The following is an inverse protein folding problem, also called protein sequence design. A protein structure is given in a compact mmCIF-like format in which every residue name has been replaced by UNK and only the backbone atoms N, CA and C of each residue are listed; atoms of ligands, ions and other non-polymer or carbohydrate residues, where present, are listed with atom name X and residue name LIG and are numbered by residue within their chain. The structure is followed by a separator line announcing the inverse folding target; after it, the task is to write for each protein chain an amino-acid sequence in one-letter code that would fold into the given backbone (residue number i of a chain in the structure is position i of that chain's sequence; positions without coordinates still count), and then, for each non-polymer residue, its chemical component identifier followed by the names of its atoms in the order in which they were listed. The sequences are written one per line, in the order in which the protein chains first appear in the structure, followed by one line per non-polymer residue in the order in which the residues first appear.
data_IF_684755990262
#
_entry.id   IF_684755990262
#
_cell.length_a   1.000
_cell.length_b   1.000
_cell.length_c   1.000
_cell.angle_alpha   90.00
_cell.angle_beta   90.00
_cell.angle_gamma   90.00
#
_symmetry.space_group_name_H-M   'P 1'
#
loop_
_entity.id
_entity.type
_entity.pdbx_description
1 polymer ?
#
# COMPACT_ATOMS: atom_id res chain seq x y z
N UNK A 1 -20.14 5.01 16.75
CA UNK A 1 -19.43 4.36 16.31
C UNK A 1 -17.62 4.80 17.45
N UNK A 2 -17.68 5.52 18.13
CA UNK A 2 -16.97 6.27 18.97
C UNK A 2 -16.82 4.88 20.27
N UNK A 3 -18.19 3.94 20.27
CA UNK A 3 -18.11 3.16 21.43
C UNK A 3 -17.66 1.94 20.92
N UNK A 4 -17.80 1.75 19.59
CA UNK A 4 -16.53 0.17 18.77
C UNK A 4 -15.63 0.54 18.69
N UNK A 5 -14.68 2.20 18.55
CA UNK A 5 -13.25 2.06 18.51
C UNK A 5 -13.11 1.89 20.26
N UNK A 6 -13.61 2.47 21.12
CA UNK A 6 -13.57 2.47 22.55
C UNK A 6 -14.15 0.68 23.03
N UNK A 7 -14.68 0.09 22.44
CA UNK A 7 -14.35 -1.48 22.60
C UNK A 7 -13.47 -2.48 22.20
N UNK A 8 -12.92 -2.00 21.04
CA UNK A 8 -11.90 -2.35 19.94
C UNK A 8 -10.40 -1.83 20.83
N UNK A 9 -10.45 -0.76 21.54
CA UNK A 9 -9.07 -0.25 22.03
C UNK A 9 -8.23 -1.13 23.35
N UNK A 10 -9.58 -1.87 23.77
CA UNK A 10 -8.58 -2.86 24.74
C UNK A 10 -7.94 -4.51 24.63
N UNK A 11 -7.20 -5.03 24.99
CA UNK A 11 -6.44 -6.08 24.04
C UNK A 11 -7.11 -7.40 24.49
N UNK A 12 -7.98 -7.35 25.72
CA UNK A 12 -8.99 -8.52 26.42
C UNK A 12 -10.42 -8.77 25.36
N UNK A 13 -10.59 -7.60 25.12
CA UNK A 13 -12.21 -7.60 24.08
C UNK A 13 -11.40 -7.76 23.07
N UNK A 14 -10.63 -7.35 22.66
CA UNK A 14 -10.58 -8.14 20.93
C UNK A 14 -9.66 -9.63 21.00
N UNK A 15 -9.19 -10.16 22.15
CA UNK A 15 -9.18 -11.88 22.17
C UNK A 15 -10.44 -12.58 22.74
N UNK A 16 -11.57 -11.76 23.21
CA UNK A 16 -13.11 -12.15 23.49
C UNK A 16 -13.16 -12.33 22.32
N UNK A 17 -13.21 -11.26 20.91
CA UNK A 17 -13.72 -11.57 19.64
C UNK A 17 -13.11 -12.40 18.61
N UNK A 18 -11.73 -12.59 19.36
CA UNK A 18 -10.49 -13.52 18.39
C UNK A 18 -11.67 -15.10 18.62
N UNK A 19 -11.47 -15.02 19.93
CA UNK A 19 -12.32 -16.52 20.32
C UNK A 19 -13.53 -16.70 19.69
N UNK A 20 -14.32 -15.73 19.54
CA UNK A 20 -15.76 -15.96 19.13
C UNK A 20 -15.59 -15.67 17.61
N UNK A 21 -14.61 -15.45 16.88
CA UNK A 21 -14.39 -15.83 15.17
C UNK A 21 -13.93 -16.79 15.10
N UNK A 22 -12.92 -17.77 15.87
CA UNK A 22 -12.40 -18.79 15.84
C UNK A 22 -13.59 -19.85 16.17
N UNK A 23 -14.64 -20.06 17.12
CA UNK A 23 -15.76 -20.75 17.49
C UNK A 23 -16.72 -19.58 17.80
N UNK A 24 -17.64 -19.68 17.04
CA UNK A 24 -18.95 -18.74 17.59
C UNK A 24 -20.22 -19.12 18.47
N UNK A 25 -20.94 -18.73 19.30
CA UNK A 25 -22.01 -19.38 20.07
C UNK A 25 -21.55 -20.00 21.45
N UNK A 26 -19.80 -19.47 22.00
CA UNK A 26 -19.76 -19.78 23.03
C UNK A 26 -20.75 -18.98 24.58
N UNK A 27 -20.54 -20.42 25.32
CA UNK A 27 -20.61 -19.33 26.80
C UNK A 27 -19.79 -18.83 27.65
N UNK A 28 -20.64 -18.32 28.61
CA UNK A 28 -19.71 -17.91 29.43
C UNK A 28 -18.83 -18.19 29.86
N UNK A 29 -18.39 -19.52 30.36
CA UNK A 29 -17.48 -20.27 30.94
C UNK A 29 -16.75 -20.69 29.78
N UNK A 30 -17.08 -21.10 28.66
CA UNK A 30 -15.85 -21.59 27.38
C UNK A 30 -15.20 -20.18 27.12
N UNK A 31 -15.57 -18.88 26.71
CA UNK A 31 -14.88 -17.78 26.97
C UNK A 31 -14.02 -17.45 28.27
N UNK A 32 -14.63 -17.77 29.74
CA UNK A 32 -13.76 -17.60 30.67
C UNK A 32 -12.41 -18.14 30.34
N UNK A 33 -12.72 -19.50 29.82
CA UNK A 33 -11.60 -20.43 29.86
C UNK A 33 -9.69 -20.05 28.83
N UNK A 34 -10.58 -18.92 27.81
CA UNK A 34 -9.44 -18.38 27.50
C UNK A 34 -8.87 -17.25 28.30
N UNK A 35 -9.36 -16.85 29.44
CA UNK A 35 -8.68 -15.49 29.41
C UNK A 35 -8.26 -15.73 31.01
N UNK A 36 -6.80 -15.53 31.83
CA UNK A 36 -6.64 -15.34 32.61
C UNK A 36 -7.29 -15.04 33.88
N UNK A 37 -8.82 -14.41 33.74
CA UNK A 37 -9.51 -13.51 34.74
C UNK A 37 -10.67 -13.93 35.41
N UNK A 38 -11.91 -12.73 35.94
CA UNK A 38 -12.31 -13.58 36.84
C UNK A 38 -13.10 -13.89 35.84
N UNK A 39 -14.70 -14.33 35.97
CA UNK A 39 -15.85 -14.27 35.59
C UNK A 39 -16.40 -12.99 35.21
N UNK A 40 -16.28 -12.41 36.43
CA UNK A 40 -17.34 -11.13 36.07
C UNK A 40 -15.85 -9.86 35.65
N UNK A 41 -14.94 -9.70 35.63
CA UNK A 41 -14.37 -9.24 34.42
C UNK A 41 -14.45 -9.47 32.88
N UNK A 42 -14.77 -10.63 32.58
CA UNK A 42 -15.27 -11.16 31.11
C UNK A 42 -16.74 -10.50 31.14
N UNK A 43 -18.04 -10.99 32.15
CA UNK A 43 -18.64 -10.24 31.94
C UNK A 43 -18.67 -8.52 31.83
N UNK A 44 -18.40 -8.08 32.34
CA UNK A 44 -17.81 -6.64 32.42
C UNK A 44 -17.66 -6.16 30.46
N UNK A 45 -16.65 -7.31 30.40
CA UNK A 45 -15.99 -6.99 28.38
C UNK A 45 -17.11 -7.55 27.86
N UNK A 46 -17.84 -8.22 27.91
CA UNK A 46 -18.58 -8.82 27.67
C UNK A 46 -20.32 -7.79 27.21
N UNK A 47 -20.54 -6.99 28.66
CA UNK A 47 -21.62 -5.96 28.41
C UNK A 47 -20.78 -4.65 27.78
N UNK A 48 -19.91 -4.81 27.62
CA UNK A 48 -19.12 -2.76 26.41
C UNK A 48 -19.60 -3.69 25.46
N UNK A 49 -18.93 -4.86 24.73
CA UNK A 49 -19.05 -5.85 23.28
C UNK A 49 -20.47 -5.75 23.15
N UNK A 50 -21.33 -5.84 23.42
CA UNK A 50 -22.66 -6.10 23.55
C UNK A 50 -23.32 -4.71 23.26
N UNK A 51 -23.05 -3.82 24.43
CA UNK A 51 -23.38 -2.11 23.81
C UNK A 51 -22.96 -1.57 22.47
N UNK A 52 -21.80 -1.72 22.15
CA UNK A 52 -20.85 -1.56 20.94
C UNK A 52 -21.49 -2.37 19.64
N UNK A 53 -22.37 -3.47 20.00
CA UNK A 53 -23.09 -3.95 19.24
C UNK A 53 -22.20 -5.28 18.45
N UNK A 54 -20.94 -5.36 18.88
CA UNK A 54 -19.91 -6.42 18.71
C UNK A 54 -19.72 -7.80 18.75
N UNK A 55 -20.93 -7.94 20.17
CA UNK A 55 -21.26 -9.26 20.49
C UNK A 55 -22.82 -9.32 20.63
N UNK A 56 -23.68 -10.14 19.70
CA UNK A 56 -25.16 -10.64 20.56
C UNK A 56 -25.32 -12.03 21.15
N UNK A 57 -26.69 -11.93 21.88
CA UNK A 57 -26.46 -13.23 22.81
C UNK A 57 -28.08 -13.45 22.64
N UNK A 58 -28.11 -15.11 22.56
CA UNK A 58 -28.82 -16.00 22.62
C UNK A 58 -29.44 -16.55 24.10
N UNK A 59 -30.48 -16.72 24.28
CA UNK A 59 -31.16 -17.81 25.13
C UNK A 59 -31.33 -19.26 24.43
N UNK A 60 -30.03 -20.18 25.35
CA UNK A 60 -30.79 -21.37 24.67
C UNK A 60 -31.01 -22.56 25.92
N UNK A 61 -31.84 -23.08 26.43
CA UNK A 61 -32.42 -23.33 27.50
C UNK A 61 -31.60 -22.49 28.58
N UNK A 62 -30.90 -23.20 29.32
CA UNK A 62 -30.39 -22.39 30.48
C UNK A 62 -28.66 -21.90 30.18
N UNK A 63 -28.51 -22.05 28.93
CA UNK A 63 -27.87 -21.15 28.49
C UNK A 63 -27.66 -19.71 28.10
N UNK A 64 -26.68 -18.83 28.07
CA UNK A 64 -26.95 -17.31 27.17
C UNK A 64 -25.54 -17.99 26.00
N UNK A 65 -25.29 -17.95 25.22
CA UNK A 65 -24.21 -18.16 24.20
C UNK A 65 -24.46 -16.92 23.52
N UNK A 66 -23.00 -16.13 23.09
CA UNK A 66 -22.47 -15.50 22.69
C UNK A 66 -21.94 -15.81 21.44
N UNK A 67 -21.99 -14.25 20.14
CA UNK A 67 -21.72 -14.61 18.97
C UNK A 67 -21.41 -13.56 18.59
N UNK A 68 -20.29 -13.29 17.70
CA UNK A 68 -19.61 -12.31 17.60
C UNK A 68 -20.40 -11.49 15.82
N UNK A 69 -20.69 -9.88 16.20
CA UNK A 69 -21.35 -9.75 15.39
C UNK A 69 -20.69 -8.54 14.59
N UNK A 70 -19.96 -9.30 12.98
CA UNK A 70 -18.99 -8.65 12.33
C UNK A 70 -19.94 -7.23 11.91
N UNK A 71 -21.02 -6.64 11.66
CA UNK A 71 -22.05 -5.98 10.39
C UNK A 71 -21.31 -4.25 11.31
N UNK A 72 -21.21 -3.80 12.65
CA UNK A 72 -20.92 -2.83 12.83
C UNK A 72 -19.01 -2.43 12.49
N UNK A 73 -18.50 -3.68 12.76
CA UNK A 73 -16.89 -3.45 12.54
C UNK A 73 -16.52 -3.58 10.67
N UNK A 74 -17.73 -3.61 9.84
CA UNK A 74 -17.63 -3.82 8.51
C UNK A 74 -18.62 -2.65 8.09
N UNK A 75 -19.25 -1.69 8.98
CA UNK A 75 -19.61 -0.63 8.73
C UNK A 75 -18.68 0.59 9.05
N UNK A 76 -17.52 0.34 9.98
CA UNK A 76 -16.71 0.93 10.50
C UNK A 76 -15.46 1.13 9.31
N UNK A 77 -15.42 -0.52 8.81
CA UNK A 77 -14.37 -0.58 7.82
C UNK A 77 -15.05 0.14 6.25
N UNK A 78 -16.64 0.18 5.54
CA UNK A 78 -16.97 0.58 4.61
C UNK A 78 -16.91 2.54 5.05
N UNK A 79 -17.36 2.88 5.96
CA UNK A 79 -16.76 4.24 6.30
C UNK A 79 -15.38 4.82 5.98
N UNK A 80 -14.59 4.16 7.06
CA UNK A 80 -13.32 4.65 6.82
C UNK A 80 -12.00 3.84 6.10
N UNK A 81 -11.93 2.57 5.55
CA UNK A 81 -11.19 1.87 5.06
C UNK A 81 -11.48 1.52 3.85
N UNK A 82 -12.98 1.32 3.07
CA UNK A 82 -13.17 1.07 1.77
C UNK A 82 -13.54 2.32 0.76
N UNK A 83 -13.71 3.63 1.71
CA UNK A 83 -13.34 4.73 0.41
C UNK A 83 -11.87 4.78 0.22
N UNK A 84 -10.81 4.42 0.61
CA UNK A 84 -9.33 4.23 0.70
C UNK A 84 -8.91 2.95 -0.02
N UNK A 85 -9.93 2.09 0.22
CA UNK A 85 -9.70 0.76 -0.52
C UNK A 85 -10.27 0.60 -2.14
N UNK A 86 -11.09 1.28 -2.31
CA UNK A 86 -11.37 1.64 -3.70
C UNK A 86 -10.80 3.20 -4.77
N UNK A 87 -10.52 2.35 -5.75
CA UNK A 87 -11.29 2.82 -7.13
C UNK A 87 -11.64 1.46 -7.76
N UNK A 88 -11.88 0.14 -6.91
CA UNK A 88 -12.58 -1.00 -7.65
C UNK A 88 -13.58 -0.87 -8.36
N UNK A 89 -14.62 -0.25 -8.47
CA UNK A 89 -15.90 0.14 -9.03
C UNK A 89 -15.63 0.81 -10.08
N UNK A 90 -14.90 2.07 -10.22
CA UNK A 90 -14.58 3.09 -11.43
C UNK A 90 -14.42 2.26 -12.04
N UNK A 91 -12.62 1.77 -11.84
CA UNK A 91 -12.19 1.34 -12.60
C UNK A 91 -12.84 0.24 -13.41
N UNK A 92 -14.07 -0.42 -12.66
CA UNK A 92 -15.19 -1.69 -13.19
C UNK A 92 -15.70 -1.18 -14.61
N UNK A 93 -16.16 -0.12 -14.38
CA UNK A 93 -16.55 0.78 -15.42
C UNK A 93 -15.74 1.76 -16.63
N UNK A 94 -14.97 1.95 -16.36
CA UNK A 94 -13.87 2.10 -16.85
C UNK A 94 -13.48 1.14 -17.95
N UNK A 95 -13.24 0.36 -17.19
CA UNK A 95 -12.87 -1.11 -17.82
C UNK A 95 -13.90 -1.26 -18.84
N UNK A 96 -15.06 -1.38 -18.19
CA UNK A 96 -16.09 -2.20 -19.72
C UNK A 96 -16.21 -0.98 -20.80
N UNK A 97 -15.60 0.65 -20.72
CA UNK A 97 -15.65 1.41 -21.78
C UNK A 97 -14.29 1.07 -22.44
N UNK A 98 -12.85 1.15 -21.61
CA UNK A 98 -11.74 0.39 -22.35
C UNK A 98 -11.65 -0.90 -22.47
N UNK A 99 -12.32 -1.76 -22.64
CA UNK A 99 -12.36 -3.27 -23.11
C UNK A 99 -13.08 -3.37 -24.45
N UNK A 100 -14.27 -2.62 -24.64
CA UNK A 100 -14.97 -2.52 -25.96
C UNK A 100 -14.08 -2.15 -27.10
N UNK A 101 -12.34 -1.39 -26.86
CA UNK A 101 -11.89 -0.87 -27.39
C UNK A 101 -10.47 -2.07 -27.84
N UNK A 102 -10.33 -2.26 -29.24
CA UNK A 102 -9.33 -3.10 -29.61
C UNK A 102 -8.18 -2.55 -29.51
N UNK A 103 -7.05 -3.01 -28.28
CA UNK A 103 -5.70 -3.10 -28.42
C UNK A 103 -5.37 -3.07 -27.08
N UNK A 104 -4.95 -4.73 -26.74
CA UNK A 104 -3.72 -5.58 -26.27
C UNK A 104 -4.09 -5.53 -24.35
N UNK A 105 -3.69 -7.19 -23.91
CA UNK A 105 -4.13 -7.27 -22.58
C UNK A 105 -3.25 -7.02 -21.53
N UNK A 106 -3.89 -7.20 -20.28
CA UNK A 106 -3.22 -7.78 -19.20
C UNK A 106 -1.99 -7.37 -18.04
N UNK A 107 -2.04 -6.58 -17.13
CA UNK A 107 -1.97 -7.18 -15.79
C UNK A 107 -2.21 -5.85 -14.42
N UNK A 108 -2.42 -6.53 -13.70
CA UNK A 108 -3.41 -5.93 -12.26
C UNK A 108 -1.99 -5.43 -11.55
N UNK A 109 -1.75 -4.34 -11.06
CA UNK A 109 -0.20 -3.73 -10.57
C UNK A 109 -0.37 -4.50 -9.17
N UNK A 110 0.80 -4.97 -8.70
CA UNK A 110 1.11 -5.76 -7.90
C UNK A 110 1.54 -4.91 -6.38
N UNK A 111 2.13 -3.49 -6.85
CA UNK A 111 2.52 -2.34 -5.98
C UNK A 111 1.96 -1.02 -6.55
N UNK A 112 1.12 -0.34 -5.92
CA UNK A 112 1.11 1.20 -5.95
C UNK A 112 1.44 1.92 -4.95
N UNK A 113 2.06 3.43 -5.42
CA UNK A 113 2.69 4.00 -4.07
C UNK A 113 2.10 5.38 -5.24
N UNK A 114 1.72 6.36 -4.15
CA UNK A 114 0.56 7.54 -4.85
C UNK A 114 1.26 8.50 -3.54
N UNK A 115 2.19 9.89 -4.17
CA UNK A 115 2.42 10.81 -3.03
C UNK A 115 1.86 12.21 -3.60
N UNK A 116 1.83 13.57 -3.19
CA UNK A 116 1.89 14.49 -3.65
C UNK A 116 3.02 15.77 -3.11
N UNK A 117 3.36 16.53 -4.03
CA UNK A 117 5.06 16.98 -4.51
C UNK A 117 4.24 18.28 -4.65
N UNK A 118 4.53 19.62 -3.97
CA UNK A 118 4.93 20.66 -4.66
C UNK A 118 6.17 21.02 -5.35
N UNK A 119 5.57 20.92 -6.57
CA UNK A 119 6.40 21.22 -7.67
C UNK A 119 5.51 21.26 -8.92
N UNK A 120 6.50 21.55 -9.87
CA UNK A 120 5.42 21.25 -11.47
C UNK A 120 5.79 19.88 -12.36
N UNK A 121 5.01 19.58 -13.26
CA UNK A 121 5.37 18.55 -14.08
C UNK A 121 6.96 18.18 -14.59
N UNK A 122 6.98 19.63 -14.74
CA UNK A 122 8.41 19.50 -15.51
C UNK A 122 9.52 19.71 -15.13
N UNK A 123 9.57 20.28 -13.55
CA UNK A 123 10.95 20.10 -12.43
C UNK A 123 10.28 18.71 -12.34
N UNK A 124 9.72 18.22 -11.63
CA UNK A 124 9.76 16.15 -11.00
C UNK A 124 10.11 15.84 -12.37
N UNK A 125 9.47 15.93 -13.64
CA UNK A 125 9.82 15.29 -14.83
C UNK A 125 11.30 15.25 -14.92
N UNK A 126 11.93 16.64 -14.88
CA UNK A 126 13.39 16.54 -15.09
C UNK A 126 14.30 15.75 -13.92
N UNK A 127 13.75 16.22 -12.69
CA UNK A 127 14.51 15.42 -11.80
C UNK A 127 14.32 13.54 -11.93
N UNK A 128 13.55 12.71 -12.65
CA UNK A 128 13.15 11.65 -12.53
C UNK A 128 14.25 11.39 -14.06
N UNK A 129 14.76 12.11 -15.03
CA UNK A 129 15.44 11.68 -16.43
C UNK A 129 16.91 12.40 -16.12
N UNK A 130 17.44 13.43 -15.14
CA UNK A 130 18.17 13.99 -15.37
C UNK A 130 19.12 13.23 -14.39
N UNK A 131 20.87 12.81 -14.76
CA UNK A 131 21.42 11.94 -14.14
C UNK A 131 22.21 12.47 -12.76
N UNK A 132 22.60 14.01 -12.70
CA UNK A 132 22.31 14.79 -11.95
C UNK A 132 21.82 14.53 -10.52
N UNK A 133 20.70 14.85 -10.86
CA UNK A 133 19.36 14.96 -10.22
C UNK A 133 18.95 13.80 -9.29
N UNK A 134 19.17 12.81 -9.92
CA UNK A 134 18.79 11.32 -9.88
C UNK A 134 19.60 10.69 -8.90
N UNK A 135 20.91 11.16 -8.88
CA UNK A 135 22.62 10.79 -7.92
C UNK A 135 21.76 11.31 -6.73
N UNK A 136 21.13 12.12 -6.25
CA UNK A 136 20.34 12.97 -5.27
C UNK A 136 19.54 12.17 -4.23
N UNK A 137 18.85 11.41 -5.11
CA UNK A 137 17.95 11.06 -4.08
C UNK A 137 17.34 9.83 -4.32
N UNK A 138 17.78 9.08 -5.46
CA UNK A 138 17.93 7.48 -6.11
C UNK A 138 19.29 6.54 -5.60
N UNK A 139 19.18 6.97 -4.17
CA UNK A 139 20.64 6.05 -3.29
C UNK A 139 22.03 6.37 -4.16
N UNK A 140 22.13 8.00 -4.65
CA UNK A 140 23.06 7.82 -4.93
C UNK A 140 23.76 7.20 -6.68
N UNK A 141 22.51 6.73 -7.24
CA UNK A 141 23.07 6.40 -8.68
C UNK A 141 22.72 7.10 -9.91
N UNK A 142 23.59 7.47 -10.31
CA UNK A 142 23.15 8.04 -11.80
C UNK A 142 22.39 7.36 -12.96
N UNK A 143 21.34 7.95 -13.69
CA UNK A 143 20.95 7.29 -14.66
C UNK A 143 21.22 7.30 -15.89
N UNK A 144 21.55 6.54 -16.87
CA UNK A 144 21.84 6.29 -18.01
C UNK A 144 21.08 6.07 -18.76
N UNK A 145 20.39 6.51 -19.87
CA UNK A 145 19.31 6.16 -20.82
C UNK A 145 19.70 7.28 -22.16
N UNK A 146 19.12 6.81 -23.26
CA UNK A 146 18.85 7.72 -24.36
C UNK A 146 17.38 8.63 -24.40
N UNK A 147 16.94 8.18 -23.58
CA UNK A 147 15.22 8.20 -23.43
C UNK A 147 14.21 8.10 -24.85
N UNK A 148 14.42 7.05 -25.18
CA UNK A 148 13.80 6.65 -26.48
C UNK A 148 13.25 5.51 -26.04
N UNK A 149 12.05 5.14 -26.82
CA UNK A 149 11.65 3.68 -26.11
C UNK A 149 12.44 2.51 -26.71
N UNK A 150 12.52 1.48 -25.99
CA UNK A 150 13.60 0.77 -26.76
C UNK A 150 14.90 1.07 -26.17
N UNK A 151 15.64 1.74 -25.76
CA UNK A 151 16.70 2.03 -25.24
C UNK A 151 17.17 1.44 -23.68
N UNK A 152 18.08 1.81 -22.82
CA UNK A 152 18.70 1.32 -21.87
C UNK A 152 18.09 2.19 -21.01
N UNK A 153 17.59 1.98 -20.05
CA UNK A 153 17.30 2.93 -18.92
C UNK A 153 17.62 2.05 -17.43
N UNK A 154 18.67 2.46 -17.31
CA UNK A 154 20.00 1.53 -16.31
C UNK A 154 20.85 3.05 -15.29
N UNK A 155 20.57 2.60 -14.12
CA UNK A 155 20.92 2.97 -12.80
C UNK A 155 22.29 2.71 -12.39
N UNK A 156 23.80 3.25 -12.02
CA UNK A 156 24.76 3.11 -11.75
C UNK A 156 24.91 3.87 -10.78
N UNK A 157 25.86 3.08 -9.53
CA UNK A 157 26.60 3.59 -8.50
C UNK A 157 27.93 3.34 -8.38
N UNK A 158 28.69 3.93 -8.75
CA UNK A 158 30.33 4.56 -8.50
C UNK A 158 30.99 3.44 -9.43
N UNK A 159 30.09 3.50 -10.64
CA UNK A 159 30.77 2.75 -12.10
C UNK A 159 30.32 1.53 -12.08
N UNK A 160 29.52 0.36 -11.26
CA UNK A 160 28.80 -0.38 -10.83
C UNK A 160 27.52 -0.12 -11.38
N UNK A 161 26.87 -1.47 -12.09
CA UNK A 161 25.73 -1.61 -12.34
C UNK A 161 24.77 -2.26 -11.40
N UNK A 162 23.78 -0.87 -10.86
CA UNK A 162 22.73 -1.05 -9.60
C UNK A 162 21.41 -1.85 -10.46
N UNK A 163 20.73 -1.07 -11.61
CA UNK A 163 19.48 -1.57 -11.63
C UNK A 163 19.90 -1.90 -13.74
N UNK A 164 19.81 -2.75 -14.08
CA UNK A 164 19.23 -2.77 -15.11
C UNK A 164 17.66 -2.63 -15.52
N UNK A 165 17.56 -2.18 -17.35
CA UNK A 165 16.29 -1.79 -17.48
C UNK A 165 16.06 -1.42 -18.88
N UNK A 166 15.45 -1.46 -19.57
CA UNK A 166 14.95 -0.99 -20.52
C UNK A 166 13.36 -0.03 -20.76
N UNK A 167 13.71 1.23 -21.24
CA UNK A 167 12.72 2.13 -21.43
C UNK A 167 11.50 1.64 -22.30
N UNK A 168 10.93 1.37 -21.98
CA UNK A 168 8.95 0.82 -22.87
C UNK A 168 8.48 1.92 -23.63
N UNK A 169 8.13 2.84 -22.79
CA UNK A 169 7.18 3.92 -22.82
C UNK A 169 7.07 5.27 -22.27
N UNK A 170 7.90 6.50 -23.08
CA UNK A 170 7.93 7.61 -22.47
C UNK A 170 6.83 8.47 -22.70
N UNK A 171 6.00 9.98 -22.45
CA UNK A 171 5.34 10.56 -22.17
C UNK A 171 5.66 11.92 -21.67
N UNK A 172 6.84 12.78 -21.89
CA UNK A 172 7.27 13.97 -21.21
C UNK A 172 6.25 14.71 -20.18
N UNK A 173 6.13 14.67 -19.16
CA UNK A 173 6.01 15.58 -18.11
C UNK A 173 4.96 14.90 -17.59
N UNK A 174 4.49 13.29 -17.98
CA UNK A 174 3.22 13.01 -17.87
C UNK A 174 3.49 11.36 -17.55
N UNK A 175 4.73 10.69 -18.25
CA UNK A 175 4.57 9.28 -18.22
C UNK A 175 5.78 8.41 -18.58
N UNK A 176 6.70 7.49 -17.53
CA UNK A 176 7.25 6.63 -17.87
C UNK A 176 7.59 5.13 -17.83
N UNK A 177 7.52 4.35 -18.33
CA UNK A 177 7.46 3.07 -18.31
C UNK A 177 8.63 2.45 -18.35
N UNK A 178 9.30 1.53 -17.67
CA UNK A 178 10.64 0.80 -17.91
C UNK A 178 10.43 -0.34 -17.53
N UNK A 179 11.40 -1.29 -17.95
CA UNK A 179 11.46 -2.50 -17.02
C UNK A 179 12.75 -2.78 -15.35
N UNK A 180 12.46 -3.26 -14.99
CA UNK A 180 13.51 -3.15 -13.73
C UNK A 180 13.63 -4.54 -13.62
N UNK A 181 15.26 -4.68 -13.44
CA UNK A 181 15.93 -5.91 -13.42
C UNK A 181 17.08 -5.12 -12.13
N UNK A 182 17.23 -5.48 -10.94
CA UNK A 182 17.75 -5.45 -10.22
C UNK A 182 18.79 -5.74 -10.32
N UNK A 183 20.38 -5.79 -9.91
CA UNK A 183 22.16 -6.20 -9.95
C UNK A 183 21.83 -6.77 -7.81
N UNK A 184 21.09 -6.93 -7.86
CA UNK A 184 20.88 -6.80 -5.84
C UNK A 184 20.06 -7.55 -5.72
N UNK A 185 20.38 -8.72 -4.60
CA UNK A 185 19.77 -9.99 -4.74
C UNK A 185 19.30 -11.04 -5.57
N UNK A 186 17.88 -11.85 -5.24
CA UNK A 186 17.99 -12.62 -6.42
C UNK A 186 16.64 -12.30 -7.02
N UNK A 187 16.57 -12.39 -7.94
CA UNK A 187 15.06 -12.01 -9.15
C UNK A 187 15.13 -13.01 -9.97
N UNK A 188 13.44 -13.20 -9.88
CA UNK A 188 13.10 -14.50 -10.81
C UNK A 188 12.48 -13.75 -12.28
N UNK A 189 12.93 -12.17 -12.53
CA UNK A 189 13.18 -11.88 -14.07
C UNK A 189 12.60 -10.78 -13.67
N UNK A 190 12.63 -10.22 -15.09
CA UNK A 190 12.37 -8.65 -15.20
C UNK A 190 10.98 -8.54 -14.77
N UNK A 191 10.67 -7.34 -14.02
CA UNK A 191 9.63 -6.66 -13.95
C UNK A 191 9.34 -4.96 -14.46
N UNK A 192 7.86 -4.51 -14.27
CA UNK A 192 7.60 -3.06 -15.15
C UNK A 192 7.41 -2.36 -13.64
N UNK A 193 8.11 -1.11 -13.80
CA UNK A 193 7.90 -0.11 -13.36
C UNK A 193 7.35 0.94 -14.06
N UNK A 194 6.10 2.00 -13.29
CA UNK A 194 5.59 2.99 -14.23
C UNK A 194 5.47 4.22 -13.09
N UNK A 195 6.52 5.16 -13.88
CA UNK A 195 5.99 6.89 -13.20
C UNK A 195 4.81 7.39 -13.80
N UNK A 196 4.27 8.04 -12.90
CA UNK A 196 3.10 9.10 -13.83
C UNK A 196 3.19 10.17 -12.81
N UNK A 197 2.82 11.08 -13.77
CA UNK A 197 2.85 12.57 -13.36
C UNK A 197 1.34 13.22 -13.76
N UNK A 198 0.79 13.54 -12.62
CA UNK A 198 -0.88 14.46 -13.00
C UNK A 198 -0.61 15.73 -12.42
N UNK A 199 -0.55 16.84 -12.77
CA UNK A 199 -0.87 18.32 -12.00
C UNK A 199 -2.22 18.08 -11.17
N UNK A 200 -2.16 18.39 -9.80
CA UNK A 200 -3.65 19.06 -9.01
C UNK A 200 -3.26 19.98 -8.35
N UNK A 201 -3.63 21.36 -8.70
CA UNK A 201 -3.35 22.59 -8.38
C UNK A 201 -2.16 22.55 -7.85
N UNK A 202 -1.55 23.39 -6.92
CA UNK A 202 -0.20 23.95 -6.67
C UNK A 202 0.85 22.46 -6.47
N UNK A 203 0.39 21.27 -6.62
CA UNK A 203 1.49 20.32 -6.15
C UNK A 203 1.19 19.53 -7.71
N UNK A 204 1.44 18.15 -7.72
CA UNK A 204 2.22 16.99 -8.20
C UNK A 204 1.69 15.98 -7.68
N UNK A 205 0.69 15.24 -8.21
CA UNK A 205 0.53 13.92 -8.01
C UNK A 205 1.04 12.99 -8.80
N UNK A 206 2.30 12.33 -8.09
CA UNK A 206 3.40 11.28 -8.46
C UNK A 206 3.03 10.17 -8.21
N UNK A 207 2.55 8.89 -9.31
CA UNK A 207 2.39 7.66 -8.68
C UNK A 207 3.68 6.82 -9.68
N UNK A 208 4.22 5.70 -8.34
CA UNK A 208 4.98 4.55 -8.56
C UNK A 208 3.77 3.61 -8.57
N UNK A 209 4.00 3.24 -9.86
CA UNK A 209 3.35 1.64 -10.13
C UNK A 209 4.15 0.13 -10.52
N UNK A 210 3.85 -0.90 -9.77
CA UNK A 210 5.38 -1.92 -10.15
C UNK A 210 4.46 -3.17 -10.17
N UNK A 211 4.61 -3.55 -11.46
CA UNK A 211 3.69 -5.02 -11.74
C UNK A 211 4.89 -6.44 -11.43
N UNK A 212 4.66 -7.26 -10.74
CA UNK A 212 5.48 -8.55 -10.41
C UNK A 212 6.25 -8.43 -10.10
N UNK A 213 5.97 -7.50 -8.53
CA UNK A 213 7.01 -6.91 -7.79
C UNK A 213 7.37 -8.47 -6.92
N UNK A 214 6.88 -9.67 -7.01
CA UNK A 214 6.90 -10.58 -6.06
C UNK A 214 7.61 -11.85 -6.86
N UNK A 215 8.35 -11.21 -8.08
CA UNK A 215 9.51 -11.79 -8.74
C UNK A 215 10.78 -10.81 -8.49
N UNK A 216 10.61 -9.10 -8.14
CA UNK A 216 11.50 -9.04 -7.58
C UNK A 216 12.47 -9.09 -6.43
N UNK A 217 13.31 -9.07 -5.67
CA UNK A 217 14.16 -9.33 -4.70
C UNK A 217 13.48 -8.43 -3.26
N UNK A 218 13.57 -9.17 -2.01
CA UNK A 218 12.51 -8.13 -0.82
C UNK A 218 13.29 -6.67 -0.65
N UNK A 219 12.18 -5.64 -0.15
CA UNK A 219 12.60 -4.94 0.45
C UNK A 219 12.62 -3.41 -1.19
N UNK A 220 11.99 -4.04 -2.00
CA UNK A 220 11.76 -3.41 -3.63
C UNK A 220 10.49 -2.31 -3.08
N UNK A 221 9.50 -2.81 -2.50
CA UNK A 221 8.76 -1.78 -1.54
C UNK A 221 8.91 -0.88 -1.04
N UNK A 222 10.07 -1.10 -0.08
CA UNK A 222 10.83 -0.16 1.62
C UNK A 222 11.71 0.96 0.05
N UNK A 223 12.08 0.17 -0.87
CA UNK A 223 12.82 1.36 -1.41
C UNK A 223 12.01 2.64 -2.09
N UNK A 224 11.04 1.97 -3.22
CA UNK A 224 9.93 2.62 -3.70
C UNK A 224 9.59 3.94 -2.62
N UNK A 225 9.26 3.58 -1.11
CA UNK A 225 8.67 4.73 -0.31
C UNK A 225 9.99 5.40 0.01
N UNK A 226 11.34 5.39 0.21
CA UNK A 226 12.04 5.83 0.68
C UNK A 226 13.06 6.65 -0.91
N UNK A 227 12.74 6.59 -1.87
CA UNK A 227 13.06 6.98 -3.53
C UNK A 227 12.01 8.11 -3.50
N UNK A 228 10.59 7.75 -3.18
CA UNK A 228 9.46 8.88 -3.51
C UNK A 228 9.69 9.95 -2.38
N UNK A 229 9.66 9.86 -0.83
CA UNK A 229 10.39 10.62 0.30
C UNK A 229 11.41 11.22 0.06
N UNK A 230 12.27 11.16 -0.76
CA UNK A 230 13.83 11.45 -0.63
C UNK A 230 13.70 12.45 -1.99
N UNK A 231 12.71 12.10 -3.31
CA UNK A 231 12.25 13.41 -4.19
C UNK A 231 11.42 14.17 -4.10
N UNK A 232 10.55 14.00 -2.66
CA UNK A 232 9.75 14.88 -2.31
C UNK A 232 10.38 15.65 -1.67
N UNK A 233 11.34 15.24 -0.77
CA UNK A 233 12.17 16.17 -0.07
C UNK A 233 13.12 17.42 -1.01
N UNK A 234 13.60 16.58 -2.58
CA UNK A 234 14.60 16.86 -2.82
C UNK A 234 13.94 18.29 -3.82
N UNK A 235 12.62 17.65 -4.70
CA UNK A 235 12.06 19.36 -5.17
C UNK A 235 11.00 20.33 -4.27
N UNK A 236 11.15 20.27 -2.56
CA UNK A 236 9.92 20.97 -1.73
C UNK A 236 11.09 21.97 -0.88
N UNK A 237 12.19 21.29 -0.87
CA UNK A 237 13.25 21.73 0.00
C UNK A 237 14.35 22.47 -0.71
N UNK A 238 14.98 21.66 -1.98
CA UNK A 238 16.26 22.11 -2.51
C UNK A 238 16.73 20.59 -1.70
N UNK A 239 17.01 19.78 -0.89
CA UNK A 239 18.02 18.59 -0.20
C UNK A 239 16.86 17.36 -0.05
N UNK A 240 17.75 16.35 -0.67
CA UNK A 240 17.14 14.94 -0.72
C UNK A 240 17.38 14.61 0.88
N UNK A 241 16.89 13.43 1.07
CA UNK A 241 16.76 12.22 2.41
C UNK A 241 18.20 11.76 1.90
N UNK A 242 18.47 11.51 3.11
CA UNK A 242 20.17 10.58 2.94
C UNK A 242 19.31 9.10 3.47
N UNK A 243 19.22 8.34 2.70
CA UNK A 243 19.10 6.56 3.12
C UNK A 243 20.15 5.92 3.32
N UNK A 244 20.47 5.05 4.23
CA UNK A 244 21.41 4.03 4.40
C UNK A 244 22.08 3.61 3.28
N UNK A 245 22.75 3.33 2.33
CA UNK A 245 23.24 2.64 1.42
C UNK A 245 23.37 1.30 1.31
N UNK A 246 22.97 0.32 2.17
CA UNK A 246 23.02 -0.75 2.42
C UNK A 246 21.41 -1.41 1.67
N UNK A 247 21.23 -1.88 0.48
CA UNK A 247 20.72 -2.62 -0.12
C UNK A 247 21.05 -4.03 0.32
#
# INVERSE_FOLDING_TARGET
MDAIFKALSDPTRRGLLDSLRGKDGQTLTELEAGLGMTRFGVMKHLAVLEEANLVVTRKAGRFKHHYLNPAPIQEVADRWIAPYAKPAARFAMDLKATLEGPTAMTERPTFVLETFIRTTPEKLWEALVNPEKTQLYYYGSTLKSDLKPGSPFQYFRDGELLLDGELVEIEPNRKLVSTFLPNWGESKGATRVTFSIEPAGDVCKFTITHHDIDKAPPGVTSGWAQIASSLKSLLETGEAIAYPRTM
#
